data_IF_335126256465
#
_entry.id   IF_335126256465
#
_cell.length_a   1.000
_cell.length_b   1.000
_cell.length_c   1.000
_cell.angle_alpha   90.00
_cell.angle_beta   90.00
_cell.angle_gamma   90.00
#
_symmetry.space_group_name_H-M   'P 1'
#
loop_
_entity.id
_entity.type
_entity.pdbx_description
1 polymer ?
#
# COMPACT_ATOMS: atom_id res chain seq x y z
N UNK A 1 -1.74 11.83 -39.53
CA UNK A 1 -0.20 11.38 -38.92
C UNK A 1 -0.61 11.36 -37.48
N UNK A 2 -0.93 10.56 -36.84
CA UNK A 2 -1.22 10.38 -35.81
C UNK A 2 -0.02 9.79 -34.71
N UNK A 3 0.65 10.43 -34.14
CA UNK A 3 1.87 9.83 -33.46
C UNK A 3 1.79 8.98 -32.23
N UNK A 4 1.81 7.43 -32.15
CA UNK A 4 1.24 6.18 -31.24
C UNK A 4 2.11 6.60 -29.95
N UNK A 5 1.25 6.88 -29.11
CA UNK A 5 1.53 6.95 -27.54
C UNK A 5 3.12 6.17 -27.23
N UNK A 6 3.97 6.97 -26.81
CA UNK A 6 5.01 6.68 -25.77
C UNK A 6 4.91 5.12 -24.73
N UNK A 7 4.74 4.33 -24.87
CA UNK A 7 4.35 3.28 -23.32
C UNK A 7 5.89 4.21 -22.55
N UNK A 8 5.47 5.34 -21.65
CA UNK A 8 6.61 5.44 -21.12
C UNK A 8 5.85 4.70 -19.22
N UNK A 9 6.75 4.32 -18.69
CA UNK A 9 6.79 2.94 -17.39
C UNK A 9 6.82 4.34 -16.43
N UNK A 10 6.06 4.62 -15.62
CA UNK A 10 6.35 4.92 -14.26
C UNK A 10 6.76 4.20 -13.11
N UNK A 11 8.24 4.39 -13.06
CA UNK A 11 9.09 4.32 -11.72
C UNK A 11 8.70 4.29 -10.19
N UNK A 12 8.33 3.94 -9.58
CA UNK A 12 7.92 4.08 -7.82
C UNK A 12 8.88 3.66 -6.96
N UNK A 13 9.83 4.31 -6.25
CA UNK A 13 10.62 3.75 -5.91
C UNK A 13 10.43 4.31 -4.38
N UNK A 14 10.25 3.06 -3.45
CA UNK A 14 9.83 3.53 -1.91
C UNK A 14 9.39 2.31 -1.33
N UNK A 15 8.87 2.78 -0.27
CA UNK A 15 8.75 1.56 0.98
C UNK A 15 7.41 0.49 0.31
N UNK A 16 7.15 -0.84 0.42
CA UNK A 16 6.90 -1.66 0.66
C UNK A 16 6.53 -2.60 2.08
N UNK A 17 5.79 -2.95 2.13
CA UNK A 17 5.51 -3.19 3.70
C UNK A 17 4.20 -4.17 3.98
N UNK A 18 4.40 -5.05 4.73
CA UNK A 18 3.49 -5.78 5.41
C UNK A 18 2.71 -4.76 6.47
N UNK A 19 1.45 -4.01 6.43
CA UNK A 19 0.59 -3.80 7.66
C UNK A 19 -0.10 -4.80 8.29
N UNK A 20 -0.13 -5.18 9.78
CA UNK A 20 -0.14 -5.80 10.89
C UNK A 20 -0.90 -4.70 11.67
N UNK A 21 -2.70 -5.32 11.03
CA UNK A 21 -3.51 -4.83 11.62
C UNK A 21 -4.30 -5.13 13.53
N UNK A 22 -4.26 -5.17 14.19
CA UNK A 22 -5.08 -5.93 14.98
C UNK A 22 -6.25 -4.90 15.48
N UNK A 23 -7.57 -5.31 15.35
CA UNK A 23 -8.62 -4.44 15.76
C UNK A 23 -8.78 -5.18 17.35
N UNK A 24 -9.14 -3.77 18.38
CA UNK A 24 -9.90 -3.88 19.41
C UNK A 24 -11.17 -2.38 19.93
N UNK A 25 -11.55 -3.12 21.57
CA UNK A 25 -12.22 -1.92 21.30
C UNK A 25 -12.00 -0.44 21.37
N UNK A 26 -10.70 -0.77 22.23
CA UNK A 26 -10.11 0.76 22.02
C UNK A 26 -8.12 0.34 22.01
N UNK A 27 -7.60 1.74 22.15
CA UNK A 27 -6.50 1.72 22.07
C UNK A 27 -5.77 1.03 23.64
N UNK A 28 -4.83 0.24 23.72
CA UNK A 28 -4.37 -0.01 24.65
C UNK A 28 -3.57 0.55 25.64
N UNK A 29 -3.31 0.75 27.06
CA UNK A 29 -2.85 1.80 27.82
C UNK A 29 -1.07 1.14 28.16
N UNK A 30 -0.66 1.57 28.61
CA UNK A 30 0.74 1.84 28.94
C UNK A 30 0.79 0.55 29.92
N UNK A 31 1.30 -0.95 29.18
CA UNK A 31 1.63 -2.27 29.98
C UNK A 31 0.05 -3.04 30.40
N UNK A 32 -0.88 -2.82 29.64
CA UNK A 32 -2.14 -3.52 28.94
C UNK A 32 -2.18 -4.49 28.29
N UNK A 33 -2.25 -5.52 28.76
CA UNK A 33 -2.79 -6.48 27.42
C UNK A 33 -4.40 -6.55 27.57
N UNK A 34 -5.10 -6.34 25.86
CA UNK A 34 -6.25 -6.29 25.70
C UNK A 34 -6.13 -7.50 24.31
N UNK A 35 -7.61 -8.11 24.79
CA UNK A 35 -7.90 -9.48 23.73
C UNK A 35 -8.72 -8.34 22.15
N UNK A 36 -7.68 -8.61 21.22
CA UNK A 36 -8.26 -8.33 19.73
C UNK A 36 -9.35 -9.12 19.14
N UNK A 37 -10.35 -8.51 18.61
CA UNK A 37 -11.31 -9.29 17.76
C UNK A 37 -11.43 -9.17 16.64
N UNK A 38 -10.37 -9.17 15.93
CA UNK A 38 -9.84 -9.45 14.79
C UNK A 38 -8.51 -8.89 14.25
N UNK A 39 -7.72 -9.70 13.55
CA UNK A 39 -6.16 -9.89 13.23
C UNK A 39 -6.17 -9.76 11.33
N UNK A 40 -5.45 -9.13 10.81
CA UNK A 40 -5.25 -8.84 9.28
C UNK A 40 -3.59 -8.22 9.33
N UNK A 41 -3.40 -8.96 7.99
CA UNK A 41 -2.36 -8.69 6.96
C UNK A 41 -2.86 -8.38 5.98
N UNK A 42 -1.93 -6.88 5.62
CA UNK A 42 -3.00 -6.08 4.60
C UNK A 42 -1.25 -5.40 3.77
N UNK A 43 -1.13 -5.62 2.40
CA UNK A 43 -0.40 -5.15 1.69
C UNK A 43 -0.40 -3.70 2.06
N UNK A 44 0.56 -3.09 2.46
CA UNK A 44 1.06 -1.66 2.85
C UNK A 44 2.47 -0.77 2.13
N UNK A 45 2.49 0.11 3.12
CA UNK A 45 3.90 0.76 2.29
C UNK A 45 3.33 2.18 1.37
N UNK A 46 3.88 3.66 1.73
CA UNK A 46 3.72 4.80 0.53
C UNK A 46 4.17 4.66 -0.91
N UNK A 47 5.07 3.75 -0.91
CA UNK A 47 5.71 3.28 -2.34
C UNK A 47 4.93 2.47 -3.19
N UNK A 48 4.31 1.30 -2.73
CA UNK A 48 3.48 0.34 -3.15
C UNK A 48 1.97 0.90 -3.19
N UNK A 49 1.76 1.85 -2.60
CA UNK A 49 0.17 2.48 -2.49
C UNK A 49 0.24 3.39 -3.29
N UNK A 50 0.96 4.05 -3.74
CA UNK A 50 1.32 5.00 -4.88
C UNK A 50 1.22 4.58 -5.82
N UNK A 51 2.60 3.51 -6.38
CA UNK A 51 2.32 2.42 -7.21
C UNK A 51 0.47 2.12 -7.60
N UNK A 52 0.31 1.49 -6.96
CA UNK A 52 -1.05 0.66 -7.28
C UNK A 52 -2.03 1.42 -7.47
N UNK A 53 -1.88 2.87 -6.91
CA UNK A 53 -3.10 3.79 -7.36
C UNK A 53 -2.70 5.07 -8.30
N UNK A 54 -1.69 4.50 -9.46
CA UNK A 54 -1.42 5.14 -10.55
C UNK A 54 -1.63 4.05 -11.58
N UNK A 55 -0.94 2.67 -11.20
CA UNK A 55 -1.86 1.65 -12.06
C UNK A 55 -2.99 1.04 -12.26
N UNK A 56 -3.57 1.63 -11.47
CA UNK A 56 -5.42 1.90 -11.35
C UNK A 56 -6.06 2.62 -12.26
N UNK A 57 -5.15 3.57 -12.45
CA UNK A 57 -5.70 4.59 -13.45
C UNK A 57 -4.89 4.77 -14.62
N UNK A 58 -4.22 3.66 -15.08
CA UNK A 58 -4.04 3.04 -16.38
C UNK A 58 -2.09 3.42 -16.48
N UNK A 59 -1.98 3.56 -15.84
CA UNK A 59 -0.35 4.15 -16.17
C UNK A 59 0.08 2.51 -16.00
N UNK A 60 1.37 2.51 -16.79
CA UNK A 60 2.51 1.03 -16.84
C UNK A 60 2.89 1.63 -15.59
N UNK A 61 3.42 0.66 -14.01
CA UNK A 61 3.88 1.06 -13.46
C UNK A 61 4.80 -0.08 -13.21
N UNK A 62 6.51 0.11 -12.71
CA UNK A 62 6.96 -0.68 -12.23
C UNK A 62 7.81 -0.79 -10.62
N UNK A 63 7.37 -1.18 -9.65
CA UNK A 63 7.93 -0.83 -7.87
C UNK A 63 9.29 -1.49 -8.30
N UNK A 64 10.21 -0.74 -7.71
CA UNK A 64 11.07 -1.32 -7.39
C UNK A 64 11.72 -0.60 -6.01
#
# INVERSE_FOLDING_TARGET
MTVAPRHRTLYSFGSLNMDLVCRTSRLPQPGETILGTDFKTLPGGKGANQAVAAARLGAAVAMV
#
